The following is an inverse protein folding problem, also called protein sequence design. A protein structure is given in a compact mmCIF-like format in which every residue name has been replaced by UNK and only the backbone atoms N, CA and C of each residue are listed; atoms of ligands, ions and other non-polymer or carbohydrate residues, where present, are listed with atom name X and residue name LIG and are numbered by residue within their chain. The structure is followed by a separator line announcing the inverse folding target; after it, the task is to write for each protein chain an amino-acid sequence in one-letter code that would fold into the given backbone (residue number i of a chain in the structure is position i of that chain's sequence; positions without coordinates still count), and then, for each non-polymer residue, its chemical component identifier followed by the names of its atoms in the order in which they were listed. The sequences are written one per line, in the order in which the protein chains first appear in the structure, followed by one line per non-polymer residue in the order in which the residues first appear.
data_IF_248041038697
#
_entry.id   IF_248041038697
#
_cell.length_a   1.000
_cell.length_b   1.000
_cell.length_c   1.000
_cell.angle_alpha   90.00
_cell.angle_beta   90.00
_cell.angle_gamma   90.00
#
_symmetry.space_group_name_H-M   'P 1'
#
loop_
_entity.id
_entity.type
_entity.pdbx_description
1 polymer ?
#
# COMPACT_ATOMS: atom_id res chain seq x y z
N UNK A 1 35.57 5.52 24.83
CA UNK A 1 34.76 5.52 23.45
C UNK A 1 33.75 4.69 23.85
N UNK A 2 32.54 4.29 23.53
CA UNK A 2 31.53 3.88 23.02
C UNK A 2 31.09 3.02 22.00
N UNK A 3 30.59 2.31 21.48
CA UNK A 3 30.34 0.97 20.99
C UNK A 3 29.36 0.38 20.68
N UNK A 4 28.76 1.02 19.52
CA UNK A 4 27.32 0.64 19.77
C UNK A 4 27.23 -1.14 19.53
N UNK A 5 28.08 -1.74 19.17
CA UNK A 5 28.03 -2.93 19.18
C UNK A 5 28.02 -3.87 20.33
N UNK A 6 28.13 -2.72 21.65
CA UNK A 6 28.52 -3.43 22.67
C UNK A 6 27.23 -4.30 23.56
N UNK A 7 27.17 -5.10 24.33
CA UNK A 7 25.75 -5.31 24.81
C UNK A 7 24.88 -4.64 25.72
N UNK A 8 25.76 -3.91 26.31
CA UNK A 8 25.29 -2.46 27.12
C UNK A 8 24.89 -1.36 26.67
N UNK A 9 25.46 -1.45 25.43
CA UNK A 9 25.09 -0.32 24.32
C UNK A 9 23.24 -0.80 23.88
N UNK A 10 23.44 -1.79 23.32
CA UNK A 10 22.79 -2.31 22.29
C UNK A 10 21.25 -2.71 22.83
N UNK A 11 21.22 -3.14 24.28
CA UNK A 11 20.25 -3.97 25.73
C UNK A 11 18.98 -3.05 25.34
N UNK A 12 19.65 -1.59 24.88
CA UNK A 12 18.27 -0.66 25.62
C UNK A 12 17.81 -0.53 24.27
N UNK A 13 17.92 -0.83 23.11
CA UNK A 13 17.38 -0.96 21.76
C UNK A 13 16.75 -2.18 21.23
N UNK A 14 17.07 -3.01 22.67
CA UNK A 14 16.09 -4.61 22.54
C UNK A 14 14.84 -4.27 23.49
N UNK A 15 15.52 -3.63 24.40
CA UNK A 15 14.03 -3.06 26.01
C UNK A 15 13.44 -2.33 24.80
N UNK A 16 13.42 -1.17 24.13
CA UNK A 16 12.56 -0.32 23.41
C UNK A 16 11.41 -1.50 22.35
N UNK A 17 12.31 -1.98 21.59
CA UNK A 17 11.81 -3.29 21.24
C UNK A 17 10.45 -4.00 21.90
N UNK A 18 11.43 -4.74 22.82
CA UNK A 18 10.14 -5.71 23.71
C UNK A 18 9.06 -4.44 24.38
N UNK A 19 8.93 -3.32 24.30
CA UNK A 19 8.24 -2.44 25.08
C UNK A 19 7.25 -1.98 24.27
N UNK A 20 7.33 -1.69 22.64
CA UNK A 20 6.93 -1.65 21.73
C UNK A 20 5.63 -3.27 21.43
N UNK A 21 6.86 -4.54 21.21
CA UNK A 21 5.67 -5.50 21.63
C UNK A 21 4.66 -5.88 22.47
N UNK A 22 4.88 -5.69 24.05
CA UNK A 22 3.92 -5.94 25.11
C UNK A 22 3.17 -5.13 24.81
N UNK A 23 3.62 -3.63 24.34
CA UNK A 23 2.16 -2.97 24.02
C UNK A 23 1.27 -2.89 22.86
N UNK A 24 1.61 -4.26 21.66
CA UNK A 24 1.13 -4.83 20.68
C UNK A 24 1.37 -3.60 19.84
N UNK A 25 2.20 -2.87 19.67
CA UNK A 25 2.43 -2.05 18.23
C UNK A 25 4.16 -2.58 17.71
N UNK A 26 4.83 -3.64 18.00
CA UNK A 26 5.27 -4.32 17.50
C UNK A 26 4.45 -5.59 16.70
N UNK A 27 4.56 -6.22 15.39
CA UNK A 27 3.67 -7.58 15.21
C UNK A 27 4.68 -8.26 14.50
N UNK A 28 4.26 -9.32 14.24
CA UNK A 28 4.72 -10.32 13.16
C UNK A 28 3.57 -10.63 12.51
N UNK A 29 3.57 -10.19 11.11
CA UNK A 29 3.02 -10.35 9.85
C UNK A 29 3.34 -10.75 8.78
N UNK A 30 2.57 -11.30 8.01
CA UNK A 30 3.32 -11.53 6.17
C UNK A 30 2.55 -10.65 5.40
N UNK A 31 4.11 -10.19 4.94
CA UNK A 31 3.54 -9.21 3.86
C UNK A 31 4.93 -9.38 2.45
N UNK A 32 4.05 -8.37 1.47
CA UNK A 32 4.88 -8.39 0.39
C UNK A 32 6.70 -7.59 0.57
N UNK A 33 7.41 -8.48 0.53
CA UNK A 33 8.90 -8.35 0.68
C UNK A 33 10.07 -7.85 -0.89
N UNK A 34 10.66 -7.47 -0.88
CA UNK A 34 11.99 -7.48 -2.28
C UNK A 34 13.04 -8.99 -2.00
N UNK A 35 12.22 -9.97 -2.37
CA UNK A 35 13.68 -10.92 -2.89
C UNK A 35 14.13 -11.17 -3.12
N UNK A 36 15.76 -10.65 -3.07
CA UNK A 36 16.70 -11.22 -3.86
C UNK A 36 17.42 -12.64 -3.90
N UNK A 37 17.15 -13.96 -4.83
CA UNK A 37 17.33 -14.61 -4.93
C UNK A 37 18.64 -15.70 -4.72
N UNK A 38 19.47 -14.32 -5.39
CA UNK A 38 20.87 -14.47 -5.74
C UNK A 38 21.74 -14.01 -4.59
N UNK A 39 21.21 -13.15 -4.18
CA UNK A 39 22.16 -12.24 -2.54
C UNK A 39 21.14 -13.59 -1.36
N UNK A 40 20.32 -14.06 -1.48
CA UNK A 40 19.54 -14.94 -0.32
C UNK A 40 19.32 -13.66 0.68
N UNK A 41 18.64 -12.66 -0.07
CA UNK A 41 18.27 -11.54 1.38
C UNK A 41 17.22 -10.91 0.60
N UNK A 42 16.39 -9.95 1.82
CA UNK A 42 15.22 -8.83 1.33
C UNK A 42 16.00 -7.57 1.52
N UNK A 43 15.95 -7.02 0.51
CA UNK A 43 16.41 -5.53 0.13
C UNK A 43 15.22 -4.56 0.12
N UNK A 44 15.59 -3.84 1.01
CA UNK A 44 14.98 -2.25 1.15
C UNK A 44 14.65 -1.89 -0.06
N UNK A 45 13.31 -0.81 -0.02
CA UNK A 45 12.95 -0.42 -1.99
C UNK A 45 13.82 0.44 -2.51
N UNK A 46 14.73 0.90 -1.60
CA UNK A 46 15.75 2.04 -2.44
C UNK A 46 17.12 1.29 -2.59
N UNK A 47 17.11 0.02 -2.11
CA UNK A 47 18.18 -0.90 -2.86
C UNK A 47 17.58 -1.81 -4.26
N UNK A 48 16.44 -1.61 -4.84
CA UNK A 48 16.41 -1.99 -6.08
C UNK A 48 16.19 -0.58 -6.87
N UNK A 49 16.79 -0.99 -8.33
CA UNK A 49 16.47 -0.45 -8.89
C UNK A 49 16.47 -1.07 -10.15
N UNK A 50 15.14 -0.70 -10.80
CA UNK A 50 14.37 -1.38 -12.63
C UNK A 50 14.45 -2.80 -11.83
N UNK A 51 13.93 -3.02 -10.94
CA UNK A 51 13.34 -4.50 -10.77
C UNK A 51 14.74 -5.56 -10.42
N UNK A 52 16.24 -4.86 -10.42
CA UNK A 52 17.47 -5.32 -9.88
C UNK A 52 18.00 -4.41 -8.55
N UNK A 53 18.80 -5.64 -7.98
CA UNK A 53 19.72 -5.18 -6.76
C UNK A 53 20.33 -4.41 -6.97
N UNK A 54 20.35 -3.11 -6.72
CA UNK A 54 21.62 -2.11 -6.65
C UNK A 54 23.09 -2.63 -6.59
N UNK A 55 23.29 -3.97 -5.52
CA UNK A 55 24.74 -4.85 -5.43
C UNK A 55 24.54 -5.86 -6.00
N UNK A 56 25.25 -6.21 -7.06
CA UNK A 56 24.91 -7.22 -8.34
C UNK A 56 24.61 -7.05 -9.76
N UNK A 57 23.14 -6.20 -9.54
CA UNK A 57 22.44 -5.96 -10.51
C UNK A 57 21.50 -7.83 -10.54
N UNK A 58 21.20 -8.35 -9.54
CA UNK A 58 20.93 -9.76 -9.65
C UNK A 58 19.04 -8.96 -9.71
N UNK A 59 18.06 -9.81 -10.11
CA UNK A 59 16.44 -9.95 -10.25
C UNK A 59 16.00 -9.77 -9.25
N UNK A 60 15.34 -9.13 -9.03
CA UNK A 60 14.38 -9.23 -7.23
C UNK A 60 12.95 -9.46 -8.10
N UNK A 61 12.69 -10.53 -6.85
CA UNK A 61 10.70 -10.64 -6.80
C UNK A 61 10.18 -10.50 -5.92
N UNK A 62 9.11 -9.80 -5.90
CA UNK A 62 7.98 -9.57 -4.71
C UNK A 62 7.36 -10.93 -3.92
N UNK A 63 7.99 -11.47 -2.64
CA UNK A 63 7.76 -12.36 -1.99
C UNK A 63 7.19 -12.21 -1.07
N UNK A 64 5.91 -13.18 -0.62
CA UNK A 64 5.22 -13.26 0.73
C UNK A 64 6.14 -13.43 1.97
N UNK A 65 6.44 -12.86 2.61
CA UNK A 65 7.14 -13.34 3.90
C UNK A 65 6.62 -12.69 5.07
N UNK A 66 6.88 -13.63 6.11
CA UNK A 66 6.65 -13.05 7.79
C UNK A 66 7.78 -12.47 8.28
N UNK A 67 7.41 -10.73 8.47
CA UNK A 67 8.41 -9.90 8.97
C UNK A 67 7.89 -9.22 10.19
N UNK A 68 8.78 -8.50 10.98
CA UNK A 68 8.64 -8.01 11.87
C UNK A 68 7.95 -6.65 11.40
N UNK A 69 6.84 -5.93 11.82
CA UNK A 69 6.38 -4.30 11.31
C UNK A 69 6.03 -3.29 12.74
N UNK A 70 6.44 -2.63 13.06
CA UNK A 70 6.22 -1.78 13.72
C UNK A 70 4.63 -1.18 13.54
N UNK A 71 3.78 -0.71 14.14
CA UNK A 71 2.37 -0.33 13.90
C UNK A 71 2.44 1.37 14.23
N UNK A 72 3.40 2.13 12.86
CA UNK A 72 3.26 3.53 13.14
C UNK A 72 1.93 4.34 13.18
N UNK A 73 1.55 4.18 12.22
CA UNK A 73 -0.01 4.48 11.81
C UNK A 73 -0.94 4.79 13.06
N UNK A 74 -0.94 3.75 14.19
CA UNK A 74 -1.43 3.87 15.14
C UNK A 74 -1.04 5.00 16.25
N UNK A 75 -0.22 5.66 15.99
CA UNK A 75 0.26 7.19 16.77
C UNK A 75 -0.12 8.25 16.00
N UNK A 76 -0.67 8.12 14.85
CA UNK A 76 -1.06 9.39 14.32
C UNK A 76 -1.85 10.42 14.83
N UNK A 77 -3.25 9.88 15.11
CA UNK A 77 -4.03 10.64 15.83
C UNK A 77 -3.20 11.33 17.33
N UNK A 78 -2.54 10.44 18.33
CA UNK A 78 -1.57 11.30 18.81
C UNK A 78 -0.85 12.15 18.67
N UNK A 79 -0.28 12.29 17.24
CA UNK A 79 0.87 13.01 17.20
C UNK A 79 -0.39 14.27 16.87
N UNK A 80 -1.36 14.12 15.68
CA UNK A 80 -2.19 15.43 15.89
C UNK A 80 -2.94 15.87 16.49
N UNK A 81 -3.38 15.87 18.11
CA UNK A 81 -3.27 16.04 19.21
C UNK A 81 -2.34 16.89 19.68
N UNK A 82 -1.09 16.02 20.41
CA UNK A 82 0.12 16.68 21.05
C UNK A 82 1.07 17.78 20.04
N UNK A 83 0.09 18.25 18.67
CA UNK A 83 0.62 19.12 18.23
C UNK A 83 0.32 20.58 18.83
N UNK A 84 -0.81 20.63 19.32
CA UNK A 84 -1.81 21.87 19.84
C UNK A 84 -0.85 21.97 21.17
N UNK A 85 -0.17 20.92 22.17
CA UNK A 85 0.52 21.06 22.74
C UNK A 85 1.72 22.03 23.11
N UNK A 86 2.20 21.96 22.31
CA UNK A 86 3.74 22.41 21.56
C UNK A 86 4.40 23.53 21.46
N UNK A 87 5.13 24.10 21.50
CA UNK A 87 5.71 25.64 21.51
C UNK A 87 6.29 25.79 19.59
N UNK A 88 5.91 24.97 18.71
CA UNK A 88 6.31 24.90 17.52
C UNK A 88 5.81 25.97 16.42
N UNK A 89 6.16 26.98 15.48
CA UNK A 89 6.14 27.59 14.66
C UNK A 89 4.89 26.55 13.71
N UNK A 90 3.73 27.48 13.52
CA UNK A 90 2.45 27.26 12.98
C UNK A 90 3.30 26.79 11.51
N UNK A 91 3.93 27.31 10.62
CA UNK A 91 4.23 26.47 9.37
C UNK A 91 4.66 24.84 9.58
N UNK A 92 5.92 24.71 10.73
CA UNK A 92 5.84 23.35 11.09
C UNK A 92 5.05 22.40 11.35
N UNK A 93 3.97 23.17 12.39
CA UNK A 93 2.95 22.11 12.36
C UNK A 93 2.12 21.91 11.16
N UNK A 94 2.02 22.72 10.54
CA UNK A 94 1.43 22.53 9.04
C UNK A 94 1.69 21.57 8.35
N UNK A 95 3.43 21.57 7.92
CA UNK A 95 3.76 20.74 7.46
C UNK A 95 3.71 19.14 7.97
N UNK A 96 3.92 18.86 9.43
CA UNK A 96 3.64 17.72 9.93
C UNK A 96 1.64 17.19 9.96
N UNK A 97 1.44 18.33 9.87
CA UNK A 97 -0.29 17.61 9.77
C UNK A 97 -0.56 17.38 8.54
N UNK A 98 0.13 17.89 7.03
CA UNK A 98 0.43 17.43 5.67
C UNK A 98 1.30 15.67 5.57
N UNK A 99 1.75 16.07 6.48
CA UNK A 99 2.85 14.87 6.13
C UNK A 99 1.87 13.56 7.01
N UNK A 100 1.03 13.68 7.64
CA UNK A 100 0.36 12.48 8.46
C UNK A 100 -0.92 12.33 7.60
N UNK A 101 -1.24 13.45 6.94
CA UNK A 101 -2.44 13.51 6.09
C UNK A 101 -3.93 13.08 6.34
N UNK A 102 -4.09 13.13 7.57
CA UNK A 102 -5.41 12.41 8.25
C UNK A 102 -6.94 13.15 7.04
N UNK A 103 -7.27 11.90 6.44
CA UNK A 103 -8.61 12.03 5.38
C UNK A 103 -9.94 11.61 6.31
N UNK A 104 -10.36 12.39 5.79
CA UNK A 104 -12.09 11.52 6.12
C UNK A 104 -12.85 11.08 4.79
N UNK A 105 -13.69 10.09 4.83
CA UNK A 105 -14.39 9.89 3.50
C UNK A 105 -15.60 8.73 4.43
N UNK A 106 -16.32 7.95 2.84
CA UNK A 106 -17.08 7.30 3.54
C UNK A 106 -16.57 5.82 2.54
N UNK A 107 -16.97 5.07 2.94
CA UNK A 107 -17.03 3.77 2.21
C UNK A 107 -18.20 3.41 1.62
N UNK A 108 -18.39 3.03 0.00
CA UNK A 108 -19.71 2.49 -0.77
C UNK A 108 -19.49 1.57 -0.98
N UNK A 109 -20.19 0.60 -1.07
CA UNK A 109 -20.35 -0.32 -1.55
C UNK A 109 -21.56 -0.52 -2.97
N UNK A 110 -20.23 -1.23 -3.91
CA UNK A 110 -20.95 -1.39 -5.09
C UNK A 110 -21.60 -3.05 -5.43
N UNK A 111 -22.26 -3.10 -5.86
CA UNK A 111 -23.33 -4.48 -6.32
C UNK A 111 -22.62 -4.99 -7.66
N UNK A 112 -22.12 -6.04 -8.03
CA UNK A 112 -22.08 -6.23 -8.84
C UNK A 112 -23.31 -7.31 -9.56
N UNK A 113 -22.94 -6.85 -11.10
CA UNK A 113 -24.49 -7.64 -12.18
C UNK A 113 -24.12 -8.83 -11.98
N UNK A 114 -24.98 -9.81 -11.98
CA UNK A 114 -24.49 -11.33 -11.69
C UNK A 114 -24.28 -11.91 -9.62
N UNK A 115 -24.29 -10.82 -9.50
CA UNK A 115 -24.08 -10.87 -7.57
C UNK A 115 -22.57 -10.83 -6.75
N UNK A 116 -22.43 -10.50 -6.18
CA UNK A 116 -21.23 -9.99 -5.37
C UNK A 116 -21.35 -8.92 -5.02
N UNK A 117 -20.74 -8.04 -4.40
CA UNK A 117 -20.30 -7.11 -3.81
C UNK A 117 -18.78 -6.47 -3.77
N UNK A 118 -18.56 -5.13 -4.12
CA UNK A 118 -17.10 -4.68 -3.34
C UNK A 118 -17.03 -3.08 -2.76
N UNK A 119 -16.67 -2.90 -2.15
CA UNK A 119 -16.63 -1.51 -1.09
C UNK A 119 -15.08 -0.99 -1.78
N UNK A 120 -15.72 0.64 -1.94
CA UNK A 120 -14.63 1.24 -2.20
C UNK A 120 -14.68 2.80 -1.20
N UNK A 121 -13.41 3.45 -0.95
CA UNK A 121 -13.27 4.47 -0.18
C UNK A 121 -12.92 5.60 -1.13
N UNK A 122 -14.12 6.84 -0.71
CA UNK A 122 -13.58 8.33 -1.45
C UNK A 122 -14.10 9.58 -0.62
N UNK A 123 -12.92 10.24 -0.63
CA UNK A 123 -13.15 11.48 0.10
C UNK A 123 -13.84 12.54 -0.39
N UNK A 124 -15.12 12.31 -1.95
CA UNK A 124 -15.74 13.09 -2.55
C UNK A 124 -16.97 12.19 -3.01
N UNK A 125 -17.78 11.75 -1.74
CA UNK A 125 -18.65 11.03 -1.90
C UNK A 125 -19.89 11.79 -3.08
N UNK A 126 -19.90 12.76 -3.28
CA UNK A 126 -20.68 13.44 -3.83
C UNK A 126 -20.69 13.23 -5.22
N UNK A 127 -18.93 12.79 -6.15
CA UNK A 127 -18.98 12.54 -7.32
C UNK A 127 -19.75 11.34 -7.87
N UNK A 128 -20.00 10.40 -6.86
CA UNK A 128 -20.74 9.30 -7.17
C UNK A 128 -21.74 9.14 -8.16
N UNK A 129 -22.60 10.48 -8.43
CA UNK A 129 -23.56 10.44 -9.28
C UNK A 129 -23.22 10.00 -10.45
N UNK A 130 -21.71 10.78 -11.31
CA UNK A 130 -21.86 11.07 -12.06
C UNK A 130 -20.31 10.18 -12.63
N UNK A 131 -20.24 8.89 -11.69
CA UNK A 131 -19.39 7.63 -12.06
C UNK A 131 -20.07 7.05 -13.01
N UNK A 132 -19.04 6.48 -14.60
CA UNK A 132 -19.66 5.78 -15.41
C UNK A 132 -18.60 4.54 -15.48
N UNK A 133 -17.38 4.71 -15.03
CA UNK A 133 -16.57 3.71 -15.25
C UNK A 133 -15.93 3.15 -13.82
N UNK A 134 -14.97 2.09 -13.16
CA UNK A 134 -14.26 1.73 -12.05
C UNK A 134 -12.75 1.32 -12.76
N UNK A 135 -11.57 1.55 -11.75
CA UNK A 135 -10.83 1.68 -11.99
C UNK A 135 -10.26 0.77 -10.90
N UNK A 136 -9.86 -0.96 -11.29
CA UNK A 136 -9.30 -1.58 -10.15
C UNK A 136 -8.01 -1.55 -10.30
N UNK A 137 -7.29 -1.93 -8.95
CA UNK A 137 -5.50 -2.00 -9.07
C UNK A 137 -5.78 -3.57 -9.86
N UNK A 138 -4.92 -4.02 -10.45
CA UNK A 138 -4.19 -5.12 -11.50
C UNK A 138 -3.81 -6.31 -10.88
N UNK A 139 -3.11 -6.02 -9.50
CA UNK A 139 -2.61 -7.12 -8.45
C UNK A 139 -3.87 -6.73 -7.01
N UNK A 140 -5.05 -6.34 -7.32
CA UNK A 140 -5.55 -6.29 -6.45
C UNK A 140 -6.52 -7.98 -6.22
N UNK A 141 -7.00 -8.02 -5.04
CA UNK A 141 -7.70 -8.90 -4.42
C UNK A 141 -8.96 -8.86 -5.16
N UNK A 142 -9.86 -8.02 -5.67
CA UNK A 142 -11.06 -7.70 -6.00
C UNK A 142 -10.80 -8.37 -7.73
N UNK A 143 -9.54 -7.19 -8.35
CA UNK A 143 -9.57 -8.13 -9.71
C UNK A 143 -9.51 -9.37 -9.81
N UNK A 144 -8.46 -10.28 -9.02
CA UNK A 144 -7.91 -11.50 -8.86
C UNK A 144 -9.58 -12.59 -8.41
N UNK A 145 -11.01 -11.83 -7.73
CA UNK A 145 -12.04 -12.11 -7.51
C UNK A 145 -12.76 -12.55 -9.11
N UNK A 146 -12.66 -11.63 -9.64
CA UNK A 146 -13.52 -10.74 -10.82
C UNK A 146 -12.65 -11.80 -12.05
N UNK A 147 -11.56 -12.90 -12.26
CA UNK A 147 -11.38 -12.81 -13.06
C UNK A 147 -12.47 -14.10 -14.12
N UNK A 148 -12.67 -15.02 -13.23
CA UNK A 148 -13.66 -15.80 -13.71
C UNK A 148 -14.60 -15.43 -14.78
N UNK A 149 -15.00 -14.65 -14.37
CA UNK A 149 -16.19 -13.18 -15.01
C UNK A 149 -15.79 -12.51 -16.04
N UNK A 150 -14.71 -12.36 -16.32
CA UNK A 150 -14.07 -11.73 -17.45
C UNK A 150 -14.45 -12.42 -18.93
N UNK A 151 -14.89 -11.64 -20.08
CA UNK A 151 -14.67 -12.25 -21.52
C UNK A 151 -13.61 -12.92 -22.21
N UNK A 152 -12.33 -11.74 -22.13
CA UNK A 152 -11.13 -11.76 -22.15
C UNK A 152 -9.67 -12.39 -21.16
N UNK A 153 -10.02 -13.24 -20.46
CA UNK A 153 -9.11 -13.58 -19.41
C UNK A 153 -7.64 -13.20 -19.64
N UNK A 154 -7.52 -14.16 -20.56
CA UNK A 154 -6.29 -13.83 -20.99
C UNK A 154 -5.30 -13.06 -21.47
N UNK A 155 -5.78 -11.50 -22.23
CA UNK A 155 -5.51 -10.21 -22.31
C UNK A 155 -5.35 -9.86 -20.81
N UNK A 156 -6.73 -9.63 -19.89
CA UNK A 156 -6.58 -9.11 -18.50
C UNK A 156 -5.09 -9.45 -17.83
N UNK A 157 -4.67 -11.42 -17.87
CA UNK A 157 -3.89 -12.05 -17.06
C UNK A 157 -2.40 -11.66 -17.79
N UNK A 158 -2.50 -11.17 -19.35
CA UNK A 158 -1.17 -10.25 -19.65
C UNK A 158 -0.88 -9.20 -19.35
N UNK A 159 -2.11 -9.01 -19.22
CA UNK A 159 -1.68 -7.36 -18.41
C UNK A 159 -1.30 -6.79 -17.15
N UNK A 160 -1.70 -8.16 -16.45
CA UNK A 160 -1.45 -7.70 -15.22
C UNK A 160 -0.17 -8.50 -14.86
N UNK A 161 -0.20 -9.28 -15.60
CA UNK A 161 1.89 -9.71 -15.62
C UNK A 161 2.81 -9.09 -16.06
N UNK A 162 2.40 -7.96 -17.22
CA UNK A 162 2.90 -6.31 -17.45
C UNK A 162 2.87 -5.81 -16.16
N UNK A 163 2.03 -5.04 -15.58
CA UNK A 163 1.86 -3.94 -14.74
C UNK A 163 2.82 -4.83 -13.32
N UNK A 164 2.71 -5.74 -13.17
CA UNK A 164 3.44 -6.43 -12.10
C UNK A 164 4.80 -6.07 -12.02
N UNK A 165 5.32 -5.72 -13.53
CA UNK A 165 6.77 -5.46 -13.58
C UNK A 165 7.42 -3.79 -13.55
N UNK A 166 6.10 -3.01 -13.17
CA UNK A 166 6.45 -1.95 -13.03
C UNK A 166 7.00 -1.44 -11.36
N UNK A 167 7.62 -0.77 -11.28
CA UNK A 167 7.84 0.14 -9.93
C UNK A 167 6.29 0.68 -9.11
N UNK A 168 5.93 0.52 -8.13
CA UNK A 168 4.93 1.70 -7.35
C UNK A 168 5.68 3.18 -7.81
N UNK A 169 6.72 3.69 -7.94
CA UNK A 169 6.85 4.83 -8.38
C UNK A 169 6.38 5.27 -10.04
N UNK A 170 6.82 4.32 -10.69
CA UNK A 170 6.16 4.05 -12.23
C UNK A 170 4.95 3.99 -12.25
N UNK A 171 4.05 3.67 -11.52
CA UNK A 171 2.94 3.59 -11.33
C UNK A 171 1.96 4.74 -11.07
N UNK A 172 3.09 5.67 -10.19
CA UNK A 172 2.56 6.88 -9.24
C UNK A 172 2.96 7.89 -10.37
N UNK A 173 3.73 7.86 -10.96
CA UNK A 173 3.92 8.68 -12.08
C UNK A 173 3.04 9.50 -12.77
N UNK A 174 2.64 10.70 -12.11
CA UNK A 174 1.59 11.60 -13.42
C UNK A 174 2.28 12.01 -14.50
N UNK A 175 3.28 11.74 -15.00
CA UNK A 175 3.95 12.18 -15.87
C UNK A 175 3.99 10.94 -17.49
N UNK A 176 3.80 10.13 -17.09
CA UNK A 176 3.84 8.47 -17.67
C UNK A 176 2.40 8.25 -18.19
N UNK A 177 1.84 7.66 -19.52
CA UNK A 177 0.90 7.43 -20.01
C UNK A 177 0.10 6.37 -19.86
N UNK A 178 -0.89 6.96 -18.93
CA UNK A 178 -1.94 5.63 -18.25
C UNK A 178 -1.78 4.35 -18.87
N UNK A 179 -2.03 3.08 -18.44
CA UNK A 179 -2.59 2.40 -19.06
C UNK A 179 -3.57 1.54 -18.71
N UNK A 180 -4.20 0.80 -18.72
CA UNK A 180 -5.34 0.05 -18.78
C UNK A 180 -6.10 -0.96 -19.62
N UNK A 181 -6.73 -2.51 -18.81
CA UNK A 181 -7.00 -3.15 -19.84
C UNK A 181 -8.85 -3.43 -19.36
N UNK A 182 -9.35 -3.29 -20.43
CA UNK A 182 -10.88 -3.36 -19.84
C UNK A 182 -11.53 -4.86 -19.22
N UNK A 183 -12.13 -4.88 -18.04
CA UNK A 183 -12.85 -5.68 -17.97
C UNK A 183 -13.98 -6.62 -18.37
N UNK A 184 -13.87 -6.44 -19.85
CA UNK A 184 -15.25 -7.17 -20.41
C UNK A 184 -16.25 -8.02 -19.83
N UNK A 185 -17.87 -7.94 -20.05
CA UNK A 185 -18.48 -9.10 -19.31
C UNK A 185 -18.61 -8.49 -17.32
N UNK A 186 -17.87 -7.70 -16.92
CA UNK A 186 -17.84 -7.29 -15.83
C UNK A 186 -18.39 -5.61 -15.38
N UNK A 187 -19.62 -5.53 -15.18
CA UNK A 187 -20.50 -4.40 -14.54
C UNK A 187 -20.51 -4.16 -13.03
N UNK A 188 -20.41 -2.97 -12.74
CA UNK A 188 -21.23 -2.94 -10.94
C UNK A 188 -22.36 -1.92 -11.32
N UNK A 189 -23.31 -1.56 -10.31
CA UNK A 189 -24.33 -0.91 -10.17
C UNK A 189 -23.87 0.33 -9.09
N UNK A 190 -24.36 1.52 -9.88
CA UNK A 190 -24.10 2.66 -9.10
C UNK A 190 -25.20 2.39 -8.00
N UNK A 191 -24.68 2.42 -6.55
CA UNK A 191 -25.92 2.28 -5.81
C UNK A 191 -26.96 3.36 -5.61
N UNK A 192 -26.57 4.75 -6.14
CA UNK A 192 -27.07 6.20 -6.35
C UNK A 192 -28.40 6.27 -7.32
N UNK A 193 -28.14 5.64 -8.55
CA UNK A 193 -28.94 5.89 -9.57
C UNK A 193 -29.06 4.56 -10.03
N UNK A 194 -28.57 3.61 -9.36
CA UNK A 194 -28.97 2.07 -10.05
C UNK A 194 -28.47 1.91 -11.67
N UNK A 195 -27.98 2.62 -12.27
CA UNK A 195 -27.26 2.36 -13.52
C UNK A 195 -25.67 1.51 -13.64
#
# INVERSE_FOLDING_TARGET
VIATSDPDFYKWTQWIFKKLWEAGYAKRIEMPVNWCEALGTVLANDEVIDGKSERGGYPVVKKMMMQWVIDQPAFAEKLLEGMDEIDWPESTKEIQRNWIGKSTGVEVDFKLVGGGEFSIYTTCIETIYGITFMVLAPDGKITESLLDRVEHIEEVKAYIAEAAKKSEIDRTDATKTKTGCPLKGVYAINPVNGK
#
